data_IF_546479540233
#
_entry.id   IF_546479540233
#
_cell.length_a   1.000
_cell.length_b   1.000
_cell.length_c   1.000
_cell.angle_alpha   90.00
_cell.angle_beta   90.00
_cell.angle_gamma   90.00
#
_symmetry.space_group_name_H-M   'P 1'
#
loop_
_entity.id
_entity.type
_entity.pdbx_description
1 polymer ?
#
# COMPACT_ATOMS: atom_id res chain seq x y z
N UNK A 1 11.27 -55.41 -20.46
CA UNK A 1 12.25 -54.56 -20.34
C UNK A 1 11.90 -53.15 -19.77
N UNK A 2 13.39 -52.73 -18.79
CA UNK A 2 12.80 -51.62 -17.66
C UNK A 2 12.80 -50.67 -17.83
N UNK A 3 11.67 -49.94 -17.44
CA UNK A 3 11.35 -48.73 -16.92
C UNK A 3 12.52 -48.59 -15.45
N UNK A 4 13.83 -47.55 -15.88
CA UNK A 4 14.38 -47.16 -14.60
C UNK A 4 13.50 -46.36 -13.79
N UNK A 5 13.70 -46.40 -13.15
CA UNK A 5 12.85 -45.49 -12.10
C UNK A 5 13.44 -44.37 -11.58
N UNK A 6 12.95 -43.28 -11.71
CA UNK A 6 13.61 -42.02 -11.62
C UNK A 6 14.26 -41.88 -9.28
N UNK A 7 15.95 -41.64 -9.78
CA UNK A 7 16.59 -41.95 -8.69
C UNK A 7 16.30 -41.52 -7.55
N UNK A 8 16.56 -42.50 -6.55
CA UNK A 8 15.97 -42.39 -4.84
C UNK A 8 16.28 -40.98 -4.25
N UNK A 9 16.26 -39.79 -5.33
CA UNK A 9 15.91 -38.41 -4.14
C UNK A 9 14.66 -38.06 -4.32
N UNK A 10 14.19 -38.74 -5.58
CA UNK A 10 12.98 -37.45 -5.91
C UNK A 10 11.56 -37.98 -5.16
N UNK A 11 11.45 -39.06 -4.49
CA UNK A 11 10.40 -39.11 -3.45
C UNK A 11 11.05 -38.86 -2.17
N UNK A 12 11.85 -37.98 -1.64
CA UNK A 12 12.64 -37.35 -0.42
C UNK A 12 11.81 -36.14 -0.95
N UNK A 13 11.91 -35.19 -1.79
CA UNK A 13 11.12 -34.11 -2.09
C UNK A 13 9.95 -34.31 -2.05
N UNK A 14 8.90 -34.98 -2.19
CA UNK A 14 8.06 -35.35 -2.81
C UNK A 14 7.58 -35.77 -1.54
N UNK A 15 7.81 -36.20 -0.34
CA UNK A 15 7.34 -36.35 0.75
C UNK A 15 6.89 -35.22 1.74
N UNK A 16 7.68 -33.73 1.41
CA UNK A 16 7.18 -32.91 2.42
C UNK A 16 6.31 -32.28 1.96
N UNK A 17 5.25 -32.67 1.10
CA UNK A 17 3.69 -32.30 0.85
C UNK A 17 2.55 -32.80 1.32
N UNK A 18 2.73 -33.77 2.28
CA UNK A 18 1.85 -34.64 2.29
C UNK A 18 1.42 -34.86 3.72
N UNK A 19 0.94 -33.54 4.50
CA UNK A 19 0.53 -34.05 5.92
C UNK A 19 1.53 -33.43 7.33
N UNK A 20 1.38 -32.29 6.92
CA UNK A 20 1.49 -31.30 8.34
C UNK A 20 0.55 -30.00 7.83
N UNK A 21 -0.63 -30.11 8.46
CA UNK A 21 -1.43 -28.44 8.65
C UNK A 21 -0.21 -27.81 8.69
N UNK A 22 0.23 -26.33 8.09
CA UNK A 22 0.42 -25.72 8.05
C UNK A 22 0.20 -24.47 8.59
N UNK A 23 -0.07 -25.00 10.32
CA UNK A 23 0.34 -22.78 11.15
C UNK A 23 0.95 -22.29 9.80
N UNK A 24 0.13 -21.63 9.11
CA UNK A 24 0.34 -20.27 8.40
C UNK A 24 1.38 -19.69 9.08
N UNK A 25 2.42 -19.61 8.50
CA UNK A 25 3.68 -19.28 9.55
C UNK A 25 3.41 -17.45 8.93
N UNK A 26 2.53 -17.08 9.90
CA UNK A 26 2.38 -15.50 9.64
C UNK A 26 3.32 -15.35 9.20
N UNK A 27 3.68 -14.88 7.92
CA UNK A 27 4.45 -14.20 6.64
C UNK A 27 3.97 -12.80 7.37
N UNK A 28 4.80 -12.33 8.56
CA UNK A 28 4.41 -10.81 8.96
C UNK A 28 5.07 -9.88 8.34
N UNK A 29 3.92 -9.56 7.17
CA UNK A 29 4.28 -8.54 5.89
C UNK A 29 3.94 -7.46 7.28
N UNK A 30 4.68 -6.71 7.29
CA UNK A 30 5.41 -5.54 7.85
C UNK A 30 3.54 -4.61 8.08
N UNK A 31 3.12 -4.40 8.79
CA UNK A 31 1.28 -3.90 8.78
C UNK A 31 1.35 -2.66 8.24
N UNK A 32 3.21 -1.52 8.83
CA UNK A 32 2.85 -0.44 7.81
C UNK A 32 2.78 -0.77 6.23
N UNK A 33 3.42 -1.56 5.88
CA UNK A 33 2.88 -1.75 4.39
C UNK A 33 1.60 -1.80 3.51
N UNK A 34 0.52 -2.48 4.77
CA UNK A 34 -1.00 -2.68 3.79
C UNK A 34 -1.60 -1.19 3.64
N UNK A 35 -2.68 -0.94 2.62
CA UNK A 35 -2.85 -0.01 2.37
C UNK A 35 -3.93 0.17 3.10
N UNK A 36 -4.38 1.04 3.37
CA UNK A 36 -5.64 1.04 4.55
C UNK A 36 -6.18 3.07 4.09
N UNK A 37 -7.52 2.59 4.12
CA UNK A 37 -8.47 3.91 4.32
C UNK A 37 -8.37 4.25 5.96
N UNK A 38 -8.15 5.83 5.29
CA UNK A 38 -7.91 6.77 6.73
C UNK A 38 -8.59 8.06 6.41
N UNK A 39 -9.44 8.26 7.73
CA UNK A 39 -9.77 9.79 7.56
C UNK A 39 -9.07 10.49 7.28
N UNK A 40 -9.35 11.83 6.29
CA UNK A 40 -8.53 12.64 5.55
C UNK A 40 -8.07 13.69 6.51
N UNK A 41 -9.23 13.92 7.68
CA UNK A 41 -8.33 14.95 8.41
C UNK A 41 -7.53 14.29 9.42
N UNK A 42 -7.29 13.21 9.66
CA UNK A 42 -6.24 12.59 10.46
C UNK A 42 -4.50 12.68 9.67
N UNK A 43 -4.64 13.16 8.40
CA UNK A 43 -3.38 13.27 7.32
C UNK A 43 -2.98 14.68 7.78
N UNK A 44 -1.87 15.05 8.03
CA UNK A 44 -1.03 16.21 8.53
C UNK A 44 -0.05 16.35 7.63
N UNK A 45 0.23 17.78 7.04
CA UNK A 45 1.18 18.21 5.66
C UNK A 45 2.47 17.90 6.99
N UNK A 46 3.61 17.43 5.90
CA UNK A 46 4.91 17.42 6.95
C UNK A 46 5.44 18.93 6.82
N UNK A 47 5.76 19.23 8.09
CA UNK A 47 6.58 21.00 8.32
C UNK A 47 7.77 20.65 7.17
N UNK A 48 8.49 19.44 6.75
CA UNK A 48 10.06 19.13 6.15
C UNK A 48 9.60 19.32 4.29
N UNK A 49 8.83 19.51 4.03
CA UNK A 49 8.20 19.80 2.62
C UNK A 49 9.37 20.26 1.97
N UNK A 50 9.84 19.76 0.99
CA UNK A 50 11.29 20.15 0.40
C UNK A 50 10.20 21.32 -0.44
N UNK A 51 9.29 21.04 -1.40
CA UNK A 51 8.16 21.34 -1.95
C UNK A 51 7.78 22.90 -1.13
N UNK A 52 8.06 23.95 -1.53
CA UNK A 52 7.33 25.33 -0.90
C UNK A 52 5.81 26.08 -2.05
N UNK A 53 6.56 25.94 -3.38
CA UNK A 53 5.91 26.42 -4.36
C UNK A 53 5.19 25.60 -4.96
N UNK A 54 3.46 25.37 -5.06
CA UNK A 54 2.55 24.80 -5.69
C UNK A 54 2.10 25.29 -6.53
N UNK A 55 1.96 24.97 -8.01
CA UNK A 55 1.38 25.52 -8.74
C UNK A 55 -0.21 24.59 -9.49
N UNK A 56 -0.97 25.75 -8.86
CA UNK A 56 -2.36 24.93 -9.22
C UNK A 56 -3.04 24.61 -10.26
N UNK A 57 -2.37 25.14 -10.85
CA UNK A 57 -2.75 25.27 -12.19
C UNK A 57 -3.43 23.37 -13.19
N UNK A 58 -2.45 22.26 -12.28
CA UNK A 58 -2.92 21.06 -12.95
C UNK A 58 -3.92 19.80 -12.32
N UNK A 59 -3.98 20.46 -10.19
CA UNK A 59 -5.30 20.46 -10.25
C UNK A 59 -6.23 19.58 -10.64
N UNK A 60 -6.86 20.49 -11.44
CA UNK A 60 -8.26 20.18 -11.60
C UNK A 60 -8.23 18.87 -12.45
N UNK A 61 -7.20 18.38 -13.53
CA UNK A 61 -7.13 17.41 -14.13
C UNK A 61 -6.95 16.15 -12.90
N UNK A 62 -6.46 16.15 -11.91
CA UNK A 62 -6.49 15.09 -11.12
C UNK A 62 -7.05 14.87 -10.23
N UNK A 63 -7.79 16.05 -10.01
CA UNK A 63 -9.30 15.99 -9.07
C UNK A 63 -10.31 15.11 -9.93
N UNK A 64 -10.68 15.42 -11.45
CA UNK A 64 -11.32 14.43 -11.82
C UNK A 64 -11.16 12.93 -12.37
N UNK A 65 -9.38 12.99 -12.15
CA UNK A 65 -9.17 11.14 -12.12
C UNK A 65 -9.61 10.97 -11.13
N UNK A 66 -9.68 11.41 -9.95
CA UNK A 66 -9.85 10.99 -8.76
C UNK A 66 -11.41 10.81 -8.38
N UNK A 67 -12.08 11.49 -8.94
CA UNK A 67 -13.56 11.89 -9.21
C UNK A 67 -13.94 10.50 -10.28
N UNK A 68 -13.18 9.81 -11.05
CA UNK A 68 -13.67 8.61 -11.83
C UNK A 68 -12.94 7.49 -11.59
N UNK A 69 -11.82 6.97 -11.17
CA UNK A 69 -10.91 6.33 -10.91
C UNK A 69 -10.97 5.82 -9.24
N UNK A 70 -10.36 6.96 -8.18
CA UNK A 70 -10.57 6.71 -7.31
C UNK A 70 -8.99 6.95 -6.78
N UNK A 71 -8.34 7.24 -5.79
CA UNK A 71 -7.03 7.31 -5.77
C UNK A 71 -6.47 5.76 -5.59
N UNK A 72 -5.77 5.88 -6.74
CA UNK A 72 -4.99 4.88 -7.49
C UNK A 72 -3.55 4.37 -6.55
N UNK A 73 -2.98 5.59 -6.46
CA UNK A 73 -1.79 5.04 -5.86
C UNK A 73 -1.75 6.05 -4.39
N UNK A 74 -1.90 5.06 -3.37
CA UNK A 74 -1.99 5.36 -2.19
C UNK A 74 -1.21 6.77 -1.14
N UNK A 75 -1.77 7.82 -0.63
CA UNK A 75 -0.71 8.47 -0.33
C UNK A 75 0.22 7.41 0.95
N UNK A 76 1.56 8.38 0.85
CA UNK A 76 2.27 7.88 2.00
C UNK A 76 2.35 8.48 3.19
N UNK A 77 2.53 7.76 4.54
CA UNK A 77 2.46 8.58 5.65
C UNK A 77 3.04 7.88 6.41
N UNK A 78 3.66 8.64 7.74
CA UNK A 78 4.35 8.04 8.95
C UNK A 78 3.31 8.26 10.10
N UNK A 79 3.84 7.69 11.01
CA UNK A 79 2.93 8.33 12.33
C UNK A 79 4.11 8.94 13.00
N UNK A 80 3.31 10.07 13.43
CA UNK A 80 4.21 11.22 14.30
C UNK A 80 3.31 11.69 15.57
N UNK A 81 3.73 11.37 16.69
CA UNK A 81 2.85 11.65 18.04
C UNK A 81 1.31 11.41 18.26
N UNK A 82 1.04 10.31 17.19
CA UNK A 82 -0.30 10.41 16.84
C UNK A 82 -0.78 10.32 15.56
N UNK A 83 -0.24 11.52 15.07
CA UNK A 83 -1.06 11.87 14.01
C UNK A 83 -0.30 11.29 12.51
N UNK A 84 -0.91 10.86 11.59
CA UNK A 84 -0.29 11.05 10.20
C UNK A 84 0.44 11.84 9.16
N UNK A 85 1.50 11.96 9.38
CA UNK A 85 2.31 12.94 8.56
C UNK A 85 2.62 12.88 7.45
N UNK A 86 2.29 13.20 6.43
CA UNK A 86 2.00 12.82 5.23
C UNK A 86 3.73 13.20 4.15
N UNK A 87 4.06 12.36 3.91
CA UNK A 87 5.45 12.03 3.35
C UNK A 87 5.54 12.18 1.81
N UNK A 88 4.45 11.67 1.10
CA UNK A 88 4.07 11.88 -0.16
C UNK A 88 2.69 11.74 -0.70
N UNK A 89 2.75 12.82 -1.48
CA UNK A 89 1.45 12.41 -2.50
C UNK A 89 0.84 13.87 -1.99
N UNK A 90 1.18 15.22 -1.57
CA UNK A 90 0.57 15.77 -1.56
C UNK A 90 -0.50 17.05 -2.65
N UNK A 91 -0.13 16.75 -3.80
CA UNK A 91 -1.18 16.83 -4.98
C UNK A 91 -2.67 16.31 -4.65
N UNK A 92 -2.12 14.88 -4.77
CA UNK A 92 -3.32 14.21 -4.37
C UNK A 92 -4.21 14.06 -2.71
N UNK A 93 -3.72 14.42 -1.77
CA UNK A 93 -4.29 14.92 -0.73
C UNK A 93 -5.05 15.97 -0.75
N UNK A 94 -4.15 17.65 -1.43
CA UNK A 94 -4.77 18.11 -1.91
C UNK A 94 -6.51 18.45 -2.53
N UNK A 95 -6.26 17.27 -3.68
CA UNK A 95 -6.91 17.41 -5.11
C UNK A 95 -8.68 16.31 -3.60
N UNK A 96 -8.22 15.07 -3.03
CA UNK A 96 -8.97 14.60 -1.73
C UNK A 96 -9.79 15.84 -1.17
N UNK A 97 -9.52 16.56 -0.58
CA UNK A 97 -9.51 18.01 0.41
C UNK A 97 -10.57 18.47 -0.36
N UNK A 98 -9.98 19.24 -1.75
CA UNK A 98 -11.27 19.91 -2.52
C UNK A 98 -12.39 19.33 -2.69
N UNK A 99 -12.01 17.88 -3.26
CA UNK A 99 -13.21 16.77 -3.43
C UNK A 99 -13.95 16.62 -2.64
N UNK A 100 -13.66 17.07 -1.60
CA UNK A 100 -14.45 16.33 -0.04
C UNK A 100 -14.62 15.07 0.64
N UNK A 101 -13.89 13.93 0.13
CA UNK A 101 -13.42 12.86 0.14
C UNK A 101 -13.23 12.71 1.94
N UNK A 102 -14.26 11.51 2.42
CA UNK A 102 -14.04 11.64 3.42
C UNK A 102 -13.00 10.64 4.22
N UNK A 103 -12.04 9.37 3.54
CA UNK A 103 -11.28 9.06 3.69
C UNK A 103 -10.39 8.68 2.55
N UNK A 104 -8.86 8.52 2.82
CA UNK A 104 -7.94 8.64 1.56
C UNK A 104 -6.98 7.11 2.18
N UNK A 105 -6.61 6.46 0.88
CA UNK A 105 -5.76 5.20 0.95
C UNK A 105 -4.51 5.28 1.41
N UNK A 106 -3.83 5.40 2.45
CA UNK A 106 -2.36 5.51 2.97
C UNK A 106 -1.51 4.32 2.84
#
# INVERSE_FOLDING_TARGET
>A
MAKQALGKGLGALIKKQAGSTPAAQEVSFDESKRVRDVPIDQVVPSPLQPRTVFVDSPLDDLMESIRQHGIIQPLIVRLVEGKLELIAGERRWRASKKLGLATVPV
#
